data_IF_903203071764
#
_entry.id   IF_903203071764
#
_cell.length_a   1.000
_cell.length_b   1.000
_cell.length_c   1.000
_cell.angle_alpha   90.00
_cell.angle_beta   90.00
_cell.angle_gamma   90.00
#
_symmetry.space_group_name_H-M   'P 1'
#
loop_
_entity.id
_entity.type
_entity.pdbx_description
1 polymer ?
#
# COMPACT_ATOMS: atom_id res chain seq x y z
N UNK A 1 -1.66 -37.05 -21.10
CA UNK A 1 -2.53 -36.07 -21.35
C UNK A 1 -3.75 -35.86 -20.62
N UNK A 2 -4.37 -35.68 -19.37
CA UNK A 2 -5.43 -35.66 -19.06
C UNK A 2 -5.58 -33.81 -18.74
N UNK A 3 -6.75 -33.41 -19.42
CA UNK A 3 -7.26 -31.97 -19.42
C UNK A 3 -8.25 -31.61 -18.12
N UNK A 4 -7.52 -31.07 -17.53
CA UNK A 4 -8.39 -30.65 -16.12
C UNK A 4 -9.15 -29.28 -16.29
N UNK A 5 -10.12 -29.73 -16.23
CA UNK A 5 -11.84 -28.97 -16.72
C UNK A 5 -11.13 -27.94 -15.45
N UNK A 6 -12.36 -26.41 -15.72
CA UNK A 6 -11.59 -25.32 -15.40
C UNK A 6 -12.67 -25.13 -14.03
N UNK A 7 -12.81 -25.61 -13.47
CA UNK A 7 -13.52 -25.54 -11.62
C UNK A 7 -12.68 -26.09 -10.65
N UNK A 8 -11.21 -25.97 -11.02
CA UNK A 8 -10.15 -26.36 -9.50
C UNK A 8 -8.93 -25.34 -9.12
N UNK A 9 -9.39 -23.74 -9.90
CA UNK A 9 -8.34 -22.81 -9.68
C UNK A 9 -9.29 -21.77 -8.83
N UNK A 10 -9.65 -21.88 -7.83
CA UNK A 10 -10.76 -21.17 -7.06
C UNK A 10 -10.53 -21.82 -5.44
N UNK A 11 -9.08 -21.93 -4.96
CA UNK A 11 -8.91 -21.71 -3.77
C UNK A 11 -6.81 -21.85 -3.49
N UNK A 12 -6.20 -20.79 -2.89
CA UNK A 12 -6.91 -20.38 -1.43
C UNK A 12 -6.42 -18.58 -1.81
N UNK A 13 -7.20 -17.74 -2.03
CA UNK A 13 -6.50 -16.46 -1.45
C UNK A 13 -6.35 -16.06 0.20
N UNK A 14 -5.74 -15.67 0.88
CA UNK A 14 -5.94 -14.90 2.35
C UNK A 14 -5.30 -13.09 1.82
N UNK A 15 -6.42 -12.08 0.74
CA UNK A 15 -6.42 -10.79 0.93
C UNK A 15 -6.52 -10.71 2.56
N UNK A 16 -5.58 -9.84 3.39
CA UNK A 16 -5.01 -10.08 4.52
C UNK A 16 -5.15 -8.29 4.48
N UNK A 17 -7.01 -7.86 3.80
CA UNK A 17 -7.22 -6.73 4.05
C UNK A 17 -7.20 -5.90 5.46
N UNK A 18 -6.42 -5.79 6.51
CA UNK A 18 -6.79 -4.90 7.84
C UNK A 18 -7.56 -3.39 7.39
N UNK A 19 -8.62 -3.39 7.52
CA UNK A 19 -9.20 -1.66 7.99
C UNK A 19 -8.75 -1.38 9.43
N UNK A 20 -8.53 -0.26 9.55
CA UNK A 20 -8.65 0.33 10.87
C UNK A 20 -9.67 0.48 12.19
N UNK A 21 -10.70 -0.38 11.57
CA UNK A 21 -11.60 -1.15 12.51
C UNK A 21 -11.37 -2.24 13.77
N UNK A 22 -10.04 -2.69 13.29
CA UNK A 22 -10.05 -4.07 13.47
C UNK A 22 -8.66 -3.55 14.96
N UNK A 23 -8.16 -2.48 14.79
CA UNK A 23 -6.66 -1.88 15.71
C UNK A 23 -7.36 -1.12 17.11
N UNK A 24 -8.60 -0.80 17.25
CA UNK A 24 -9.34 -0.43 17.93
C UNK A 24 -9.66 -0.87 19.43
N UNK A 25 -9.56 -1.98 19.49
CA UNK A 25 -10.03 -2.65 20.75
C UNK A 25 -8.97 -2.88 22.39
N UNK A 26 -7.87 -2.52 21.91
CA UNK A 26 -6.80 -2.97 22.87
C UNK A 26 -6.49 -1.56 23.53
N UNK A 27 -7.28 -0.41 22.99
CA UNK A 27 -6.80 0.75 24.43
C UNK A 27 -7.80 1.38 24.29
N UNK A 28 -8.89 0.80 25.24
CA UNK A 28 -9.72 2.11 26.06
C UNK A 28 -9.81 1.80 27.61
N UNK A 29 -9.13 2.00 28.35
CA UNK A 29 -9.56 2.37 29.91
C UNK A 29 -8.58 2.89 30.43
N UNK A 30 -8.54 4.42 30.31
CA UNK A 30 -8.49 5.72 30.69
C UNK A 30 -8.88 7.13 30.31
N UNK A 31 -9.96 7.66 30.54
CA UNK A 31 -9.49 8.86 31.12
C UNK A 31 -10.19 10.09 29.99
N UNK A 32 -11.81 10.62 30.53
CA UNK A 32 -11.97 11.62 30.65
C UNK A 32 -11.57 13.05 29.16
N UNK A 33 -12.72 13.47 29.08
CA UNK A 33 -13.82 14.74 28.38
C UNK A 33 -12.52 15.77 28.12
N UNK A 34 -12.83 16.21 26.80
CA UNK A 34 -12.38 17.59 26.63
C UNK A 34 -12.89 17.84 25.87
N UNK A 35 -13.52 19.02 25.26
CA UNK A 35 -14.28 19.44 24.02
C UNK A 35 -13.49 20.45 23.45
N UNK A 36 -13.40 20.09 22.44
CA UNK A 36 -12.67 20.62 20.77
C UNK A 36 -13.39 20.85 20.00
N UNK A 37 -13.49 21.94 19.24
CA UNK A 37 -14.17 22.43 17.95
C UNK A 37 -13.74 21.26 16.41
N UNK A 38 -14.68 21.24 15.90
CA UNK A 38 -14.89 20.57 14.46
C UNK A 38 -14.18 21.59 13.47
N UNK A 39 -12.67 20.84 13.45
CA UNK A 39 -11.77 21.37 12.00
C UNK A 39 -12.11 20.09 10.94
N UNK A 40 -13.40 20.10 10.13
CA UNK A 40 -13.32 19.71 8.85
C UNK A 40 -12.03 18.77 8.73
N UNK A 41 -10.81 18.68 8.71
CA UNK A 41 -9.66 17.93 7.50
C UNK A 41 -10.61 17.11 6.64
N UNK A 42 -10.53 17.65 5.45
CA UNK A 42 -11.18 16.99 4.49
C UNK A 42 -10.42 15.76 3.84
N UNK A 43 -10.31 14.96 3.22
CA UNK A 43 -9.70 13.87 3.09
C UNK A 43 -8.56 14.61 2.03
N UNK A 44 -7.50 13.92 2.35
CA UNK A 44 -6.32 14.13 0.97
C UNK A 44 -7.03 13.75 -0.40
N UNK A 45 -7.99 12.68 -0.56
CA UNK A 45 -8.45 12.38 -1.75
C UNK A 45 -9.30 12.75 -2.39
N UNK A 46 -9.86 13.80 -1.53
CA UNK A 46 -10.86 14.96 -1.97
C UNK A 46 -10.27 16.03 -2.46
N UNK A 47 -8.75 16.37 -2.65
CA UNK A 47 -8.71 17.82 -2.51
C UNK A 47 -7.60 17.58 -3.69
N UNK A 48 -7.09 16.60 -4.30
CA UNK A 48 -6.59 16.70 -5.63
C UNK A 48 -5.94 15.53 -6.04
N UNK A 49 -5.54 14.96 -7.10
CA UNK A 49 -5.12 13.54 -7.77
C UNK A 49 -3.66 13.17 -6.57
N UNK A 50 -3.40 12.15 -6.77
CA UNK A 50 -2.30 11.73 -6.12
C UNK A 50 -1.25 12.92 -6.41
N UNK A 51 -0.42 12.71 -7.70
CA UNK A 51 0.06 13.32 -7.85
C UNK A 51 0.59 14.75 -7.99
N UNK A 52 -0.88 15.10 -7.80
CA UNK A 52 -0.07 16.73 -7.01
C UNK A 52 -0.79 16.80 -5.78
N UNK A 53 -1.26 16.03 -5.18
CA UNK A 53 -1.44 16.27 -3.58
C UNK A 53 -0.29 16.05 -3.20
N UNK A 54 0.41 15.17 -3.40
CA UNK A 54 1.79 14.73 -2.58
C UNK A 54 3.09 15.71 -3.59
N UNK A 55 2.83 16.88 -3.55
CA UNK A 55 3.74 17.67 -3.78
C UNK A 55 4.93 18.11 -2.99
N UNK A 56 6.08 18.82 -3.51
CA UNK A 56 7.76 19.17 -2.50
C UNK A 56 6.77 19.42 -0.70
N UNK A 57 5.74 20.58 -0.65
CA UNK A 57 5.34 20.46 0.95
C UNK A 57 4.81 19.40 1.42
N UNK A 58 3.79 18.49 1.24
CA UNK A 58 3.14 17.69 1.58
C UNK A 58 4.45 16.57 1.83
N UNK A 59 5.39 16.00 0.98
CA UNK A 59 6.33 15.19 0.92
C UNK A 59 7.20 15.47 2.32
N UNK A 60 7.25 16.90 2.17
CA UNK A 60 8.47 17.45 3.73
C UNK A 60 7.68 17.15 4.75
N UNK A 61 6.61 17.30 5.13
CA UNK A 61 5.68 16.88 6.15
C UNK A 61 6.24 15.32 6.84
N UNK A 62 6.52 14.90 6.01
CA UNK A 62 6.85 12.95 6.31
C UNK A 62 8.34 13.38 6.82
N UNK A 63 9.43 14.41 6.59
CA UNK A 63 10.49 14.34 7.02
C UNK A 63 10.74 15.19 8.10
N UNK A 64 9.44 15.67 8.88
CA UNK A 64 9.75 16.54 9.74
C UNK A 64 8.45 16.06 11.00
N UNK A 65 7.58 15.25 10.80
CA UNK A 65 6.99 14.74 11.52
C UNK A 65 6.97 13.49 12.57
N UNK A 66 7.41 12.99 13.36
CA UNK A 66 7.92 12.13 13.99
C UNK A 66 6.50 11.33 14.30
N UNK A 67 5.30 11.91 14.58
CA UNK A 67 4.08 10.95 14.22
C UNK A 67 3.58 10.47 13.33
N UNK A 68 3.69 10.64 12.14
CA UNK A 68 3.39 10.38 10.89
C UNK A 68 4.56 8.86 10.55
N UNK A 69 5.49 9.65 11.01
CA UNK A 69 6.77 8.39 11.03
C UNK A 69 6.46 7.41 11.77
N UNK A 70 6.59 7.29 13.13
CA UNK A 70 5.75 6.31 13.73
C UNK A 70 4.53 5.35 13.58
N UNK A 71 3.61 6.12 13.22
CA UNK A 71 2.07 5.31 12.46
C UNK A 71 2.83 4.77 11.31
N UNK A 72 3.74 5.43 10.54
CA UNK A 72 3.46 4.62 8.91
C UNK A 72 4.59 3.25 9.21
N UNK A 73 5.96 3.25 10.37
CA UNK A 73 6.67 2.00 10.64
C UNK A 73 5.61 1.55 11.32
N UNK A 74 4.86 1.31 12.47
CA UNK A 74 4.10 0.33 12.90
C UNK A 74 3.03 -0.31 11.77
N UNK A 75 2.85 0.69 10.88
CA UNK A 75 1.50 -0.63 9.98
C UNK A 75 2.48 -1.03 8.95
N UNK A 76 3.90 -0.89 9.07
CA UNK A 76 4.48 -1.32 8.14
C UNK A 76 5.10 -2.65 8.43
N UNK A 77 5.36 -2.71 10.04
CA UNK A 77 6.02 -3.61 10.61
C UNK A 77 4.71 -4.63 11.09
N UNK A 78 3.60 -4.43 11.26
CA UNK A 78 2.45 -5.11 11.13
C UNK A 78 1.99 -5.99 9.90
N UNK A 79 2.35 -5.19 8.08
CA UNK A 79 2.40 -5.64 7.13
C UNK A 79 3.12 -6.80 6.82
N UNK A 80 4.78 -6.61 7.47
CA UNK A 80 6.06 -7.74 7.65
C UNK A 80 5.67 -9.07 7.91
N UNK A 81 5.03 -8.78 8.92
CA UNK A 81 4.51 -10.09 10.15
C UNK A 81 3.13 -10.81 9.69
N UNK A 82 2.36 -10.16 8.55
CA UNK A 82 1.28 -11.16 8.08
C UNK A 82 1.69 -11.53 6.72
N UNK A 83 2.97 -10.85 5.89
CA UNK A 83 3.43 -11.66 4.94
C UNK A 83 3.86 -13.47 5.21
N UNK A 84 3.96 -13.22 6.85
CA UNK A 84 4.84 -14.62 7.27
C UNK A 84 5.65 -14.69 5.98
N UNK A 85 6.92 -14.75 6.03
CA UNK A 85 7.98 -14.82 5.20
C UNK A 85 8.62 -15.59 6.20
N UNK A 86 9.72 -16.20 5.33
CA UNK A 86 10.55 -17.40 5.95
C UNK A 86 11.80 -16.39 7.37
N UNK A 87 11.70 -16.95 8.35
CA UNK A 87 12.63 -16.12 9.00
C UNK A 87 14.05 -15.67 8.69
N UNK A 88 14.58 -16.81 8.06
CA UNK A 88 15.73 -17.49 7.53
C UNK A 88 16.46 -16.79 6.01
N UNK A 89 15.51 -16.14 5.63
CA UNK A 89 15.89 -15.83 4.08
C UNK A 89 15.64 -14.50 3.70
N UNK A 90 16.38 -13.54 3.66
CA UNK A 90 16.73 -12.58 2.90
C UNK A 90 15.31 -12.27 1.46
N UNK A 91 14.32 -11.86 1.54
CA UNK A 91 13.13 -11.76 0.18
C UNK A 91 13.41 -10.67 -0.41
N UNK A 92 13.16 -10.46 -1.81
CA UNK A 92 12.44 -9.16 -2.39
C UNK A 92 11.29 -8.99 -2.55
N UNK A 93 10.65 -7.92 -2.03
CA UNK A 93 9.91 -7.32 -2.05
C UNK A 93 9.31 -6.13 -2.92
N UNK A 94 8.00 -6.12 -2.79
CA UNK A 94 7.75 -4.99 -3.81
C UNK A 94 6.68 -4.16 -2.90
N UNK A 95 7.19 -2.67 -2.48
CA UNK A 95 6.18 -1.50 -2.05
C UNK A 95 5.33 -1.41 -3.10
N UNK A 96 4.29 -0.81 -2.79
CA UNK A 96 3.38 -0.26 -3.97
C UNK A 96 2.72 1.77 -3.28
N UNK A 97 3.31 1.90 -3.71
CA UNK A 97 3.12 3.61 -2.92
C UNK A 97 3.84 3.90 -1.67
N UNK A 98 5.38 3.31 -2.23
CA UNK A 98 6.40 3.60 -1.65
C UNK A 98 6.54 4.84 -0.74
N UNK A 99 6.07 6.07 -1.75
CA UNK A 99 6.21 7.28 -1.23
C UNK A 99 7.94 7.68 -0.72
N UNK A 100 8.36 8.48 0.45
CA UNK A 100 9.47 8.62 0.88
C UNK A 100 10.15 7.76 1.22
N UNK A 101 9.71 6.25 0.96
CA UNK A 101 10.66 4.93 1.26
C UNK A 101 10.62 4.86 2.79
N UNK A 102 9.88 5.42 3.46
CA UNK A 102 9.44 4.95 5.07
C UNK A 102 9.15 3.34 5.79
N UNK A 103 8.06 2.99 4.30
CA UNK A 103 7.71 1.40 4.35
C UNK A 103 9.24 0.72 3.96
N UNK A 104 9.73 1.04 3.07
CA UNK A 104 10.97 0.23 2.39
C UNK A 104 12.29 -0.10 3.66
N UNK A 105 12.52 1.19 4.71
CA UNK A 105 13.46 1.29 5.69
C UNK A 105 13.34 0.22 6.70
N UNK A 106 11.86 0.15 6.77
CA UNK A 106 11.20 -1.25 7.63
C UNK A 106 11.49 -2.89 6.82
N UNK A 107 11.41 -2.56 5.73
CA UNK A 107 11.95 -3.73 4.66
C UNK A 107 13.21 -4.15 5.18
N UNK A 108 14.36 -3.28 4.93
CA UNK A 108 15.87 -2.97 5.07
C UNK A 108 16.07 -3.59 6.08
N UNK A 109 15.45 -2.95 7.34
CA UNK A 109 16.05 -3.13 8.72
C UNK A 109 15.64 -4.73 9.02
N UNK A 110 14.19 -4.86 8.45
CA UNK A 110 14.32 -6.77 8.59
C UNK A 110 14.63 -7.43 7.75
N UNK A 111 15.84 -7.42 6.94
CA UNK A 111 16.60 -7.93 6.19
C UNK A 111 16.35 -8.48 4.82
N UNK A 112 15.35 -7.60 3.91
CA UNK A 112 14.97 -7.60 3.14
C UNK A 112 15.10 -6.55 2.17
N UNK A 113 15.84 -7.41 0.78
CA UNK A 113 15.28 -6.20 -0.84
C UNK A 113 14.17 -5.89 -0.93
N UNK A 114 14.39 -4.66 -1.63
CA UNK A 114 12.49 -4.37 -1.92
C UNK A 114 13.15 -3.33 -2.94
N UNK A 115 11.55 -3.19 -3.95
CA UNK A 115 11.62 -2.34 -5.18
C UNK A 115 10.33 -1.70 -4.62
N UNK A 116 10.48 -0.28 -5.00
CA UNK A 116 9.22 0.79 -4.51
C UNK A 116 8.70 1.70 -6.10
N UNK A 117 7.51 1.67 -5.62
CA UNK A 117 6.71 2.34 -6.50
C UNK A 117 5.65 3.33 -6.44
N UNK A 118 6.10 4.67 -6.43
CA UNK A 118 5.40 5.50 -6.12
C UNK A 118 4.69 6.61 -7.98
N UNK A 119 3.44 6.96 -7.21
CA UNK A 119 3.13 7.96 -8.72
C UNK A 119 3.98 9.63 -8.43
N UNK A 120 4.18 9.91 -7.04
CA UNK A 120 5.01 11.15 -6.77
C UNK A 120 6.36 11.18 -7.08
N UNK A 121 6.64 11.65 -8.00
CA UNK A 121 7.97 12.32 -8.13
C UNK A 121 8.77 12.80 -7.20
N UNK A 122 8.22 13.71 -6.68
CA UNK A 122 8.69 14.52 -5.28
C UNK A 122 8.54 13.55 -4.36
N UNK A 123 7.65 12.76 -3.90
CA UNK A 123 8.00 11.80 -3.04
C UNK A 123 9.52 10.98 -3.23
N UNK A 124 9.66 10.17 -4.14
CA UNK A 124 10.58 9.51 -4.73
C UNK A 124 11.79 10.50 -4.37
N UNK A 125 11.82 11.50 -5.02
CA UNK A 125 12.91 12.57 -4.75
C UNK A 125 13.14 12.73 -3.02
N UNK A 126 12.50 12.46 -2.29
CA UNK A 126 12.67 12.46 -0.69
C UNK A 126 13.20 11.43 -0.42
N UNK A 127 12.95 10.07 -1.05
CA UNK A 127 13.16 8.94 -0.96
C UNK A 127 14.70 8.48 -1.40
N UNK A 128 15.06 9.44 -2.62
CA UNK A 128 16.26 9.35 -2.67
C UNK A 128 17.24 9.93 -2.00
N UNK A 129 16.95 11.35 -1.49
CA UNK A 129 17.75 12.18 -0.71
C UNK A 129 17.97 11.76 0.97
N UNK A 130 17.13 10.41 1.01
CA UNK A 130 17.33 10.05 2.03
C UNK A 130 18.24 8.72 2.64
N UNK A 131 18.44 8.21 1.00
CA UNK A 131 19.50 7.64 0.55
C UNK A 131 19.16 6.01 1.64
N UNK A 132 17.65 5.95 0.57
CA UNK A 132 17.20 4.42 1.17
C UNK A 132 17.94 3.37 -0.22
N UNK A 133 17.95 2.11 0.64
CA UNK A 133 18.97 0.80 -0.40
C UNK A 133 18.02 0.65 -1.72
N UNK A 134 16.77 0.74 -1.60
CA UNK A 134 15.75 0.26 -2.72
C UNK A 134 16.04 0.48 -4.12
N UNK A 135 15.39 0.19 -4.70
CA UNK A 135 15.51 0.67 -6.24
C UNK A 135 13.91 1.00 -6.11
N UNK A 136 13.88 3.00 -6.75
CA UNK A 136 12.93 3.68 -6.85
C UNK A 136 12.54 3.78 -8.06
N UNK A 137 10.93 3.55 -8.54
CA UNK A 137 10.37 3.52 -9.48
C UNK A 137 9.18 4.61 -10.16
N UNK A 138 9.11 5.33 -10.61
CA UNK A 138 8.28 6.79 -10.99
C UNK A 138 7.27 5.88 -11.50
N UNK A 139 5.85 5.13 -11.25
CA UNK A 139 5.17 4.28 -12.27
C UNK A 139 3.31 4.72 -11.57
N UNK A 140 2.58 4.96 -12.13
CA UNK A 140 1.29 4.49 -11.96
C UNK A 140 0.78 3.19 -11.88
N UNK A 141 0.68 3.28 -10.23
CA UNK A 141 0.21 1.57 -9.59
C UNK A 141 -1.16 0.98 -10.62
N UNK A 142 -2.01 2.02 -11.01
CA UNK A 142 -3.57 1.87 -11.37
C UNK A 142 -3.21 1.81 -13.10
N UNK A 143 -2.34 1.55 -13.79
CA UNK A 143 -1.98 1.39 -15.14
C UNK A 143 -1.59 -0.19 -15.03
N UNK A 144 -1.48 -1.19 -13.49
CA UNK A 144 -0.48 -2.38 -13.82
C UNK A 144 0.98 -2.08 -13.45
N UNK A 145 1.34 -2.89 -12.96
CA UNK A 145 2.65 -3.08 -12.31
C UNK A 145 3.85 -3.37 -13.51
N UNK A 146 4.83 -2.29 -14.30
CA UNK A 146 5.57 -2.89 -14.46
C UNK A 146 6.99 -4.27 -14.44
N UNK A 147 6.18 -5.40 -13.75
CA UNK A 147 7.52 -6.09 -13.55
C UNK A 147 7.42 -7.18 -14.30
N UNK A 148 8.41 -8.13 -14.26
CA UNK A 148 7.60 -9.74 -14.67
C UNK A 148 7.21 -10.76 -13.81
N UNK A 149 6.60 -11.61 -14.20
CA UNK A 149 5.62 -12.65 -13.79
C UNK A 149 6.82 -13.20 -12.51
N UNK A 150 6.90 -13.73 -11.52
CA UNK A 150 6.71 -14.39 -9.99
C UNK A 150 8.77 -13.57 -9.74
N UNK A 151 8.46 -12.30 -9.82
CA UNK A 151 9.39 -11.91 -9.39
C UNK A 151 9.95 -11.61 -8.05
N UNK A 152 8.78 -10.98 -6.87
CA UNK A 152 8.47 -10.71 -6.15
C UNK A 152 8.06 -11.84 -4.74
N UNK A 153 8.77 -12.16 -3.76
CA UNK A 153 8.15 -12.84 -2.82
C UNK A 153 7.76 -12.22 -1.72
N UNK A 154 7.25 -11.31 -1.67
CA UNK A 154 5.53 -10.84 -0.87
C UNK A 154 5.40 -9.12 -1.22
N UNK A 155 4.66 -8.46 -0.99
CA UNK A 155 4.30 -6.97 -1.11
C UNK A 155 3.63 -6.26 -0.28
N UNK A 156 3.67 -5.52 -0.03
CA UNK A 156 3.48 -4.21 0.28
C UNK A 156 2.83 -2.79 -0.13
N UNK A 157 1.70 -2.77 0.79
CA UNK A 157 0.95 -1.19 0.00
C UNK A 157 0.43 -0.53 1.71
N UNK A 158 1.00 0.70 2.06
CA UNK A 158 0.73 1.23 3.20
C UNK A 158 0.22 2.39 2.95
N UNK A 159 -1.06 2.85 3.18
CA UNK A 159 -2.14 4.10 2.77
C UNK A 159 -1.92 4.79 1.54
N UNK A 160 -1.99 3.81 0.76
CA UNK A 160 -1.78 4.31 -1.23
C UNK A 160 -3.28 3.27 -1.82
N UNK A 161 -3.40 2.78 -1.76
CA UNK A 161 -4.24 1.61 -2.81
C UNK A 161 -5.43 2.14 -2.91
N UNK A 162 -6.23 3.39 -1.44
CA UNK A 162 -7.68 3.90 -1.27
C UNK A 162 -7.55 4.97 -3.05
N UNK A 163 -6.06 5.87 -3.22
CA UNK A 163 -6.18 6.38 -4.78
C UNK A 163 -6.62 5.86 -5.73
N UNK A 164 -6.80 4.69 -6.13
CA UNK A 164 -7.36 4.07 -6.76
C UNK A 164 -8.76 4.50 -6.89
N UNK A 165 -9.31 4.87 -6.58
CA UNK A 165 -10.77 4.79 -6.12
C UNK A 165 -11.36 6.23 -7.09
N UNK A 166 -9.80 7.15 -6.25
CA UNK A 166 -10.28 8.36 -6.88
C UNK A 166 -9.88 8.67 -8.15
N UNK A 167 -10.51 9.08 -9.10
CA UNK A 167 -10.63 9.43 -10.26
C UNK A 167 -10.27 10.85 -11.50
N UNK A 168 -9.72 11.58 -11.13
CA UNK A 168 -9.51 13.16 -11.63
C UNK A 168 -9.94 13.15 -13.40
N UNK A 169 -9.53 11.97 -13.67
CA UNK A 169 -9.80 12.12 -14.96
C UNK A 169 -11.16 11.72 -15.22
N UNK A 170 -11.92 12.07 -16.19
CA UNK A 170 -13.25 11.51 -16.47
C UNK A 170 -13.04 10.67 -17.38
N UNK A 171 -12.04 9.86 -17.88
CA UNK A 171 -11.51 8.65 -18.57
C UNK A 171 -11.18 7.50 -17.93
N UNK A 172 -10.45 7.53 -16.86
CA UNK A 172 -10.45 6.04 -16.06
C UNK A 172 -11.37 6.07 -14.83
N UNK A 173 -11.80 4.81 -15.34
CA UNK A 173 -12.70 4.14 -14.33
C UNK A 173 -11.98 3.06 -13.33
N UNK A 174 -12.73 3.38 -11.67
CA UNK A 174 -11.99 2.78 -10.10
C UNK A 174 -11.79 1.65 -10.95
N UNK A 175 -12.88 0.72 -11.19
CA UNK A 175 -12.79 -0.72 -10.88
C UNK A 175 -12.08 -1.31 -12.04
N UNK A 176 -12.12 -0.66 -13.20
CA UNK A 176 -10.70 -0.53 -14.09
C UNK A 176 -9.27 -0.61 -13.93
N UNK A 177 -9.01 0.39 -13.14
CA UNK A 177 -7.45 0.62 -12.71
C UNK A 177 -7.02 -0.52 -10.99
N UNK A 178 -8.57 -0.57 -9.98
CA UNK A 178 -7.73 -2.04 -9.45
C UNK A 178 -7.94 -3.27 -10.17
N UNK A 179 -8.55 -3.28 -11.48
CA UNK A 179 -8.15 -4.80 -11.95
C UNK A 179 -6.85 -4.99 -12.77
N UNK A 180 -6.75 -3.55 -13.18
CA UNK A 180 -4.95 -3.54 -13.48
C UNK A 180 -4.11 -4.20 -12.75
N UNK A 181 -4.65 -2.96 -11.41
CA UNK A 181 -3.43 -3.37 -10.48
C UNK A 181 -3.79 -4.55 -9.57
N UNK A 182 -4.93 -5.13 -9.55
CA UNK A 182 -4.42 -6.84 -8.54
C UNK A 182 -4.13 -7.51 -9.57
N UNK A 183 -4.61 -7.81 -11.33
CA UNK A 183 -3.70 -8.76 -12.03
C UNK A 183 -2.25 -8.79 -12.18
N UNK A 184 -2.29 -7.23 -12.33
CA UNK A 184 -0.85 -7.53 -12.80
C UNK A 184 0.25 -7.96 -10.94
N UNK A 185 -0.35 -7.28 -9.88
CA UNK A 185 0.32 -7.49 -8.46
C UNK A 185 0.58 -8.93 -8.34
N UNK A 186 -1.01 -9.60 -8.93
CA UNK A 186 -0.66 -11.47 -8.63
C UNK A 186 0.19 -12.24 -9.96
N UNK A 187 0.24 -11.11 -10.94
CA UNK A 187 1.93 -11.88 -11.86
C UNK A 187 2.85 -11.40 -11.89
N UNK A 188 3.27 -10.25 -10.80
CA UNK A 188 4.54 -9.88 -10.27
C UNK A 188 4.95 -10.68 -9.25
N UNK A 189 3.90 -11.61 -8.40
CA UNK A 189 4.23 -11.99 -7.05
C UNK A 189 4.88 -13.60 -7.32
N UNK A 190 5.30 -14.34 -6.93
CA UNK A 190 5.73 -15.88 -7.05
C UNK A 190 4.32 -16.36 -6.17
N UNK A 191 4.26 -17.94 -6.71
CA UNK A 191 3.40 -18.67 -6.20
C UNK A 191 3.42 -18.63 -4.59
N UNK A 192 2.33 -18.79 -3.90
CA UNK A 192 2.38 -18.81 -2.23
C UNK A 192 2.73 -17.50 -1.70
N UNK A 193 3.30 -16.64 -2.08
CA UNK A 193 3.52 -15.24 -1.91
C UNK A 193 2.15 -14.75 -1.24
N UNK A 194 2.39 -13.72 -0.37
CA UNK A 194 1.74 -12.64 0.12
C UNK A 194 1.45 -11.39 -0.36
N UNK A 195 0.56 -10.81 -0.20
CA UNK A 195 0.69 -9.77 -0.17
C UNK A 195 -0.49 -8.65 0.78
N UNK A 196 -0.15 -7.66 1.62
CA UNK A 196 -0.53 -7.31 2.47
C UNK A 196 -1.24 -5.41 2.19
N UNK A 197 -2.23 -5.34 2.09
CA UNK A 197 -2.36 -3.73 1.80
C UNK A 197 -2.87 -2.90 2.67
N UNK A 198 -2.64 -2.17 3.55
CA UNK A 198 -3.03 -1.00 4.45
C UNK A 198 -3.59 -0.16 3.66
N UNK A 199 -5.41 0.40 4.20
CA UNK A 199 -6.12 1.54 3.73
C UNK A 199 -7.21 2.12 3.64
N UNK A 200 -7.67 2.96 3.63
CA UNK A 200 -8.22 4.10 4.09
C UNK A 200 -9.74 3.86 3.20
N UNK A 201 -10.37 2.87 3.53
CA UNK A 201 -11.61 3.46 2.69
C UNK A 201 -12.66 4.30 3.10
N UNK A 202 -12.99 4.91 2.45
CA UNK A 202 -14.51 6.27 2.53
C UNK A 202 -15.48 5.68 3.54
N UNK A 203 -16.06 4.70 2.57
CA UNK A 203 -17.62 3.81 2.84
C UNK A 203 -17.46 2.61 2.53
N UNK A 204 -18.42 1.93 2.61
CA UNK A 204 -18.54 0.38 2.60
C UNK A 204 -18.43 -0.10 1.21
N UNK A 205 -19.27 1.00 0.27
CA UNK A 205 -19.07 0.99 -1.11
C UNK A 205 -17.68 0.55 -1.93
N UNK A 206 -16.96 1.58 -1.26
CA UNK A 206 -15.73 1.49 -1.31
C UNK A 206 -15.05 0.68 -1.19
N UNK A 207 -14.93 0.18 -0.11
CA UNK A 207 -14.40 -1.35 0.58
C UNK A 207 -14.74 -2.48 -0.04
N UNK A 208 -15.71 -2.71 -0.61
CA UNK A 208 -17.08 -3.66 -1.23
C UNK A 208 -15.87 -3.67 -2.65
N UNK A 209 -16.16 -2.57 -3.50
CA UNK A 209 -15.18 -2.43 -4.74
C UNK A 209 -13.73 -2.85 -4.52
N UNK A 210 -12.76 -2.17 -3.77
CA UNK A 210 -11.24 -2.96 -3.35
C UNK A 210 -11.42 -4.21 -3.63
N UNK A 211 -12.26 -4.59 -2.41
CA UNK A 211 -12.28 -6.48 -2.40
C UNK A 211 -12.83 -6.86 -3.07
N UNK A 212 -13.72 -6.50 -4.08
CA UNK A 212 -14.37 -7.21 -5.28
C UNK A 212 -13.12 -7.18 -6.54
N UNK A 213 -12.29 -6.50 -6.64
CA UNK A 213 -11.65 -5.98 -7.43
C UNK A 213 -9.93 -6.98 -7.07
N UNK A 214 -9.97 -7.70 -5.92
CA UNK A 214 -8.70 -8.14 -5.59
C UNK A 214 -8.74 -9.91 -5.87
#
# INVERSE_FOLDING_TARGET
RRVATGSEQQESWRLLACSSASVRKTADASQSKGRMGSHSKSRPEETAPPDLFYNETEASKYLHSSRMIDIQTQMTERAVEMLCLPEDESCMLLDVGCGTGLSGEVLEENGHSWVGVDISRDMLNVAQHREVEGDLIHHDMGCGLPFRQGTFDGAVSISAIQWLCYSDRNEYQPRQRLLAFFQSLYKCLRRGARAVLQFYPQDGDQLQLITASA
#
